data_IF_216753261950
#
_entry.id   IF_216753261950
#
_cell.length_a   1.000
_cell.length_b   1.000
_cell.length_c   1.000
_cell.angle_alpha   90.00
_cell.angle_beta   90.00
_cell.angle_gamma   90.00
#
_symmetry.space_group_name_H-M   'P 1'
#
loop_
_entity.id
_entity.type
_entity.pdbx_description
1 polymer ?
#
# COMPACT_ATOMS: atom_id res chain seq x y z
N UNK A 1 9.64 -6.64 -10.98
CA UNK A 1 9.86 -5.32 -11.53
C UNK A 1 11.03 -5.08 -11.10
N UNK A 2 11.91 -4.36 -11.70
CA UNK A 2 13.18 -3.60 -11.21
C UNK A 2 12.76 -2.36 -9.80
N UNK A 3 13.87 -1.78 -9.24
CA UNK A 3 13.68 -0.97 -8.24
C UNK A 3 12.75 0.12 -8.60
N UNK A 4 13.24 0.41 -9.94
CA UNK A 4 12.33 1.63 -10.45
C UNK A 4 10.94 2.09 -10.86
N UNK A 5 11.15 0.86 -11.62
CA UNK A 5 9.27 0.33 -11.41
C UNK A 5 8.96 0.31 -10.61
N UNK A 6 9.11 -0.20 -9.06
CA UNK A 6 8.54 -0.48 -8.37
C UNK A 6 8.20 1.28 -7.47
N UNK A 7 8.91 1.62 -7.43
CA UNK A 7 9.00 3.12 -7.11
C UNK A 7 7.54 4.09 -7.90
N UNK A 8 8.12 3.77 -8.86
CA UNK A 8 7.17 4.13 -10.18
C UNK A 8 5.48 3.70 -9.64
N UNK A 9 5.34 3.07 -9.28
CA UNK A 9 4.11 2.02 -9.50
C UNK A 9 3.53 2.95 -7.79
N UNK A 10 4.63 2.94 -6.93
CA UNK A 10 3.68 3.35 -5.84
C UNK A 10 3.99 5.13 -5.27
N UNK A 11 4.64 5.96 -6.60
CA UNK A 11 4.38 7.27 -6.32
C UNK A 11 2.79 7.80 -6.18
N UNK A 12 1.70 7.34 -7.25
CA UNK A 12 0.58 8.08 -7.28
C UNK A 12 0.03 8.06 -5.63
N UNK A 13 -0.16 6.75 -5.23
CA UNK A 13 -0.68 6.76 -4.04
C UNK A 13 0.29 7.28 -2.69
N UNK A 14 1.27 7.05 -2.63
CA UNK A 14 2.30 8.14 -2.05
C UNK A 14 1.89 9.61 -2.38
N UNK A 15 1.44 9.77 -3.23
CA UNK A 15 1.49 11.42 -2.99
C UNK A 15 -0.14 11.93 -2.82
N UNK A 16 -0.95 11.13 -2.95
CA UNK A 16 -2.39 11.19 -2.28
C UNK A 16 -2.51 10.81 -0.79
N UNK A 17 -1.77 10.35 -0.47
CA UNK A 17 -0.87 9.83 1.52
C UNK A 17 -0.81 11.44 1.76
N UNK A 18 0.21 12.34 0.93
CA UNK A 18 0.72 13.41 1.23
C UNK A 18 -0.18 14.63 1.09
N UNK A 19 -0.92 14.45 0.34
CA UNK A 19 -1.56 15.62 0.02
C UNK A 19 -2.96 15.92 1.30
N UNK A 20 -3.07 14.42 1.45
CA UNK A 20 -4.10 14.07 2.56
C UNK A 20 -3.63 14.24 4.05
N UNK A 21 -2.65 13.50 4.52
CA UNK A 21 -1.98 13.29 5.87
C UNK A 21 -0.68 14.17 5.95
N UNK A 22 -0.14 14.80 5.05
CA UNK A 22 1.11 15.30 5.32
C UNK A 22 2.37 14.33 5.31
N UNK A 23 2.20 12.86 4.94
CA UNK A 23 2.93 12.01 5.33
C UNK A 23 4.27 12.11 3.85
N UNK A 24 5.37 12.17 3.97
CA UNK A 24 6.36 12.27 3.20
C UNK A 24 6.00 11.42 2.21
N UNK A 25 6.23 11.25 1.09
CA UNK A 25 5.82 10.13 0.08
C UNK A 25 7.35 9.58 -0.11
N UNK A 26 8.51 9.29 0.22
CA UNK A 26 9.50 8.50 0.46
C UNK A 26 9.43 7.52 1.45
N UNK A 27 8.91 7.84 2.69
CA UNK A 27 8.06 7.19 4.22
C UNK A 27 6.86 6.16 3.83
N UNK A 28 6.13 6.33 2.79
CA UNK A 28 4.87 5.65 2.66
C UNK A 28 5.43 4.90 1.41
N UNK A 29 6.46 4.90 0.34
CA UNK A 29 7.10 4.46 0.03
C UNK A 29 7.90 3.50 0.32
N UNK A 30 9.24 3.82 1.16
CA UNK A 30 10.11 2.67 2.22
C UNK A 30 8.76 1.89 2.78
N UNK A 31 8.40 2.38 3.33
CA UNK A 31 6.93 1.22 3.90
C UNK A 31 6.28 0.45 3.35
N UNK A 32 5.84 0.73 1.95
CA UNK A 32 5.51 -0.05 1.24
C UNK A 32 6.16 -1.31 0.43
N UNK A 33 7.65 -0.69 0.11
CA UNK A 33 8.67 -1.71 -0.09
C UNK A 33 8.85 -2.66 0.89
N UNK A 34 8.91 -2.44 1.95
CA UNK A 34 9.48 -3.02 3.09
C UNK A 34 8.25 -4.21 3.64
N UNK A 35 6.77 -3.52 3.45
CA UNK A 35 5.97 -4.43 4.01
C UNK A 35 5.39 -5.53 2.58
N UNK A 36 5.69 -5.16 1.66
CA UNK A 36 5.66 -5.90 0.30
C UNK A 36 6.27 -7.39 -0.10
N UNK A 37 7.66 -7.16 0.39
CA UNK A 37 9.32 -7.75 0.06
C UNK A 37 9.12 -7.47 -0.84
N UNK A 38 9.31 -5.77 -1.32
CA UNK A 38 9.47 -5.45 -2.78
C UNK A 38 8.46 -5.50 -3.79
N UNK A 39 7.65 -5.40 -3.58
CA UNK A 39 5.68 -6.04 -4.35
C UNK A 39 5.79 -7.51 -4.62
N UNK A 40 6.73 -8.46 -3.94
CA UNK A 40 6.53 -9.93 -4.41
C UNK A 40 5.88 -10.56 -3.48
N UNK A 41 5.16 -9.98 -2.32
CA UNK A 41 4.49 -11.05 -1.37
C UNK A 41 2.85 -9.78 -1.30
N UNK A 42 2.47 -9.54 -2.24
CA UNK A 42 1.20 -8.60 -2.22
C UNK A 42 -0.13 -9.78 -2.68
N UNK A 43 -0.70 -9.61 -1.54
CA UNK A 43 -2.06 -10.39 -1.75
C UNK A 43 -3.50 -9.51 -1.71
N UNK A 44 -3.93 -9.92 -3.20
CA UNK A 44 -5.11 -8.56 -3.77
C UNK A 44 -4.19 -7.27 -3.97
N UNK A 45 -4.97 -6.11 -3.67
CA UNK A 45 -4.10 -4.65 -3.57
C UNK A 45 -3.95 -4.60 -1.84
N UNK A 46 -3.57 -5.63 -1.03
CA UNK A 46 -3.10 -5.03 0.18
C UNK A 46 -2.13 -4.98 0.80
N UNK A 47 -1.76 -3.51 0.20
CA UNK A 47 -0.08 -2.62 0.12
C UNK A 47 0.37 -3.04 1.58
N UNK A 48 -0.26 -3.18 2.44
CA UNK A 48 0.48 -2.80 4.35
C UNK A 48 -0.23 -3.87 4.88
N UNK A 49 -0.45 -4.70 4.57
CA UNK A 49 -0.83 -6.17 5.18
C UNK A 49 -2.14 -5.83 6.27
N UNK A 50 -2.90 -4.29 5.73
CA UNK A 50 -3.88 -4.23 6.99
C UNK A 50 -5.40 -5.57 7.07
N UNK A 51 -5.43 -5.99 8.07
CA UNK A 51 -6.43 -7.10 8.40
C UNK A 51 -7.80 -6.55 8.42
N UNK A 52 -8.68 -7.40 7.99
CA UNK A 52 -10.13 -7.26 8.38
C UNK A 52 -10.53 -7.31 9.85
N UNK A 53 -11.46 -6.22 9.81
CA UNK A 53 -11.79 -6.23 11.52
C UNK A 53 -13.05 -6.02 11.18
N UNK A 54 -14.11 -6.24 12.43
CA UNK A 54 -15.84 -5.71 11.99
C UNK A 54 -16.00 -4.29 12.03
N UNK A 55 -16.58 -4.24 11.22
CA UNK A 55 -17.50 -2.72 11.21
C UNK A 55 -16.26 -1.68 10.51
N UNK A 56 -15.19 -2.04 9.52
CA UNK A 56 -14.47 -1.79 8.34
C UNK A 56 -14.71 -1.46 7.76
N UNK A 57 -16.24 -0.97 7.04
CA UNK A 57 -16.76 -0.81 5.72
C UNK A 57 -16.78 -2.05 4.62
N UNK A 58 -15.31 -2.59 4.58
CA UNK A 58 -15.10 -4.15 3.97
C UNK A 58 -15.81 -5.20 3.87
N UNK A 59 -17.27 -5.55 3.52
CA UNK A 59 -17.46 -6.70 4.42
C UNK A 59 -17.36 -7.72 3.15
N UNK A 60 -16.63 -8.68 3.50
CA UNK A 60 -16.38 -10.41 3.46
C UNK A 60 -18.16 -10.91 2.83
N UNK A 61 -18.45 -10.57 1.59
CA UNK A 61 -19.86 -10.99 1.06
C UNK A 61 -19.47 -12.86 1.18
N UNK A 62 -20.10 -13.70 2.18
CA UNK A 62 -19.41 -14.90 2.54
C UNK A 62 -21.21 -15.33 1.50
N UNK A 63 -20.81 -16.13 0.12
CA UNK A 63 -21.87 -17.02 -0.17
C UNK A 63 -22.28 -17.92 0.02
#
# INVERSE_FOLDING_TARGET
MDKTQIIESLIPGALLSYEKYKILPSLTIAQAILETGRLQYVKGNNIFGIKWTEGSGYEVLFS
#
